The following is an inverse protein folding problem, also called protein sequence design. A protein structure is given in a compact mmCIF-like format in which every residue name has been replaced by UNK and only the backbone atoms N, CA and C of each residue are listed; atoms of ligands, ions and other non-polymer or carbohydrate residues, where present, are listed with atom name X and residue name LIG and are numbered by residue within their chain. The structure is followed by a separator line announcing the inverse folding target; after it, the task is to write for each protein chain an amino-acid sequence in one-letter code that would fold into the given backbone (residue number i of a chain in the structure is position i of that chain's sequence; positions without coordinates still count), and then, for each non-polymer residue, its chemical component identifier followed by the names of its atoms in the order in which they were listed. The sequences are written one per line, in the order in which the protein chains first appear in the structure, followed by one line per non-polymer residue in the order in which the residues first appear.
data_IF_311244401806
#
_entry.id   IF_311244401806
#
_cell.length_a   1.000
_cell.length_b   1.000
_cell.length_c   1.000
_cell.angle_alpha   90.00
_cell.angle_beta   90.00
_cell.angle_gamma   90.00
#
_symmetry.space_group_name_H-M   'P 1'
#
loop_
_entity.id
_entity.type
_entity.pdbx_description
1 polymer ?
#
# COMPACT_ATOMS: atom_id res chain seq x y z
N UNK A 1 24.73 21.77 -32.99
CA UNK A 1 23.30 20.45 -33.23
C UNK A 1 24.10 19.91 -32.88
N UNK A 2 23.37 18.82 -31.65
CA UNK A 2 22.90 17.55 -31.36
C UNK A 2 22.62 16.76 -32.34
N UNK A 3 23.55 15.70 -33.33
CA UNK A 3 22.89 15.01 -34.34
C UNK A 3 22.59 13.31 -33.61
N UNK A 4 21.18 13.19 -32.89
CA UNK A 4 20.50 11.76 -32.74
C UNK A 4 21.11 10.82 -33.49
N UNK A 5 21.74 9.51 -33.45
CA UNK A 5 22.23 8.61 -34.27
C UNK A 5 21.31 7.64 -34.33
N UNK A 6 21.13 7.16 -35.46
CA UNK A 6 19.77 5.77 -35.05
C UNK A 6 20.38 4.78 -33.94
N UNK A 7 21.76 4.73 -33.93
CA UNK A 7 21.99 3.29 -32.39
C UNK A 7 21.66 3.98 -31.29
N UNK A 8 21.55 5.59 -31.15
CA UNK A 8 21.22 6.32 -29.64
C UNK A 8 19.82 6.11 -29.71
N UNK A 9 18.82 5.73 -30.03
CA UNK A 9 17.67 5.79 -30.62
C UNK A 9 16.71 5.03 -29.44
N UNK A 10 17.29 3.05 -29.11
CA UNK A 10 17.10 2.72 -28.51
C UNK A 10 17.13 2.95 -26.93
N UNK A 11 18.03 3.44 -26.74
CA UNK A 11 19.19 4.11 -25.51
C UNK A 11 17.93 4.78 -24.50
N UNK A 12 17.96 5.95 -25.58
CA UNK A 12 16.59 6.66 -25.30
C UNK A 12 15.39 6.34 -25.09
N UNK A 13 14.75 5.53 -26.10
CA UNK A 13 13.42 4.78 -25.39
C UNK A 13 13.54 3.90 -24.23
N UNK A 14 14.44 3.25 -24.31
CA UNK A 14 14.54 2.21 -22.94
C UNK A 14 14.78 3.20 -21.49
N UNK A 15 15.54 4.55 -21.74
CA UNK A 15 15.70 5.06 -20.34
C UNK A 15 14.76 6.17 -20.18
N UNK A 16 13.46 6.18 -21.36
CA UNK A 16 12.23 7.31 -21.18
C UNK A 16 11.51 6.05 -20.44
N UNK A 17 11.29 4.68 -21.23
CA UNK A 17 10.37 3.54 -20.36
C UNK A 17 10.91 3.45 -18.78
N UNK A 18 12.03 3.16 -18.56
CA UNK A 18 12.31 2.97 -17.52
C UNK A 18 11.91 4.44 -16.52
N UNK A 19 12.02 5.60 -16.84
CA UNK A 19 11.74 6.61 -16.08
C UNK A 19 10.03 6.44 -15.49
N UNK A 20 9.37 6.05 -16.72
CA UNK A 20 7.79 6.24 -17.20
C UNK A 20 7.39 4.92 -16.08
N UNK A 21 8.17 3.77 -15.91
CA UNK A 21 7.29 2.95 -15.08
C UNK A 21 8.06 2.87 -13.69
N UNK A 22 8.93 3.83 -13.01
CA UNK A 22 9.42 4.06 -11.96
C UNK A 22 8.61 5.51 -11.86
N UNK A 23 8.12 5.63 -12.27
CA UNK A 23 7.19 7.12 -11.75
C UNK A 23 5.63 6.19 -11.58
N UNK A 24 5.02 5.33 -12.18
CA UNK A 24 3.83 4.60 -12.12
C UNK A 24 3.54 4.31 -10.50
N UNK A 25 3.79 4.73 -9.44
CA UNK A 25 3.79 4.40 -8.34
C UNK A 25 2.46 4.75 -7.97
N UNK A 26 1.49 3.90 -7.63
CA UNK A 26 0.75 3.62 -7.20
C UNK A 26 -0.07 4.74 -5.93
N UNK A 27 -0.68 5.28 -5.70
CA UNK A 27 -0.72 6.86 -4.80
C UNK A 27 -0.96 6.15 -3.39
N UNK A 28 -0.74 5.99 -2.50
CA UNK A 28 -1.10 5.52 -1.45
C UNK A 28 -1.98 6.93 -0.47
N UNK A 29 -2.87 6.50 0.19
CA UNK A 29 -3.77 7.47 0.59
C UNK A 29 -3.84 6.84 2.34
N UNK A 30 -4.51 7.83 2.85
CA UNK A 30 -4.63 7.67 4.54
C UNK A 30 -5.87 6.48 4.49
N UNK A 31 -6.29 5.60 4.74
CA UNK A 31 -7.90 5.10 5.05
C UNK A 31 -7.82 4.50 6.32
N UNK A 32 -8.98 4.61 7.25
CA UNK A 32 -10.08 4.24 8.45
C UNK A 32 -10.71 2.82 7.88
N UNK A 33 -10.19 1.50 8.22
CA UNK A 33 -10.75 0.51 8.35
C UNK A 33 -11.02 0.00 9.59
N UNK A 34 -12.79 -0.71 9.03
CA UNK A 34 -13.06 -0.54 10.52
C UNK A 34 -13.54 -2.08 10.74
N UNK A 35 -13.27 -2.68 10.93
CA UNK A 35 -13.36 -4.46 11.73
C UNK A 35 -14.42 -4.84 12.43
N UNK A 36 -15.33 -3.84 12.84
CA UNK A 36 -16.61 -4.86 13.73
C UNK A 36 -16.52 -4.03 14.96
N UNK A 37 -17.67 -4.57 15.75
CA UNK A 37 -17.58 -4.62 17.26
C UNK A 37 -16.19 -4.96 18.20
N UNK A 38 -16.32 -4.04 19.02
CA UNK A 38 -14.97 -4.14 20.05
C UNK A 38 -15.13 -5.56 20.62
N UNK A 39 -13.98 -6.17 20.17
CA UNK A 39 -13.52 -7.71 21.18
C UNK A 39 -13.35 -6.96 22.35
N UNK A 40 -13.76 -7.83 23.63
CA UNK A 40 -13.44 -7.29 25.11
C UNK A 40 -12.19 -6.88 25.28
N UNK A 41 -12.20 -6.40 26.81
CA UNK A 41 -10.95 -5.49 26.74
C UNK A 41 -9.36 -6.14 26.94
N UNK A 42 -9.50 -7.29 26.61
CA UNK A 42 -7.86 -8.15 26.37
C UNK A 42 -7.72 -8.14 25.02
N UNK A 43 -8.10 -7.39 24.11
CA UNK A 43 -7.64 -7.62 22.93
C UNK A 43 -6.48 -6.72 22.48
N UNK A 44 -5.31 -7.62 22.04
CA UNK A 44 -3.90 -7.11 22.08
C UNK A 44 -4.07 -6.24 20.30
N UNK A 45 -3.17 -5.59 20.22
CA UNK A 45 -3.22 -4.74 19.15
C UNK A 45 -2.23 -5.52 17.74
N UNK A 46 -1.82 -6.76 18.31
CA UNK A 46 -1.38 -7.87 17.27
C UNK A 46 -2.53 -8.29 15.93
N UNK A 47 -3.72 -8.09 16.05
CA UNK A 47 -4.75 -8.63 15.12
C UNK A 47 -4.76 -7.35 13.90
N UNK A 48 -4.59 -6.12 14.05
CA UNK A 48 -3.94 -4.67 13.20
C UNK A 48 -2.54 -5.24 12.59
N UNK A 49 -1.33 -5.62 13.12
CA UNK A 49 -0.42 -5.65 12.34
C UNK A 49 -0.57 -7.13 11.59
N UNK A 50 -0.98 -8.31 11.77
CA UNK A 50 -1.35 -9.54 11.11
C UNK A 50 -2.10 -9.16 9.77
N UNK A 51 -3.20 -8.24 9.54
CA UNK A 51 -4.07 -8.05 9.50
C UNK A 51 -3.27 -6.90 7.69
N UNK A 52 -2.35 -6.20 8.14
CA UNK A 52 -1.78 -5.44 7.56
C UNK A 52 -0.17 -6.36 6.98
N UNK A 53 0.27 -7.56 7.45
CA UNK A 53 0.92 -8.49 6.91
C UNK A 53 0.51 -9.07 5.56
N UNK A 54 -0.74 -9.73 6.04
CA UNK A 54 -1.37 -10.37 5.09
C UNK A 54 -2.17 -9.81 3.81
N UNK A 55 -2.34 -8.89 3.55
CA UNK A 55 -2.72 -7.41 2.74
C UNK A 55 -1.53 -7.00 2.14
N UNK A 56 -0.25 -6.09 3.03
CA UNK A 56 0.46 -5.45 2.84
C UNK A 56 2.07 -6.29 2.17
N UNK A 57 1.72 -7.81 2.08
CA UNK A 57 2.80 -8.57 1.95
C UNK A 57 4.45 -8.21 2.31
N UNK A 58 3.82 -8.29 3.94
CA UNK A 58 5.62 -7.81 4.94
C UNK A 58 6.15 -6.64 4.14
N UNK A 59 6.72 -6.18 3.51
CA UNK A 59 7.60 -4.94 2.94
C UNK A 59 6.63 -4.02 3.63
N UNK A 60 5.84 -3.73 3.58
CA UNK A 60 5.01 -2.15 3.93
C UNK A 60 4.00 -1.97 5.05
N UNK A 61 4.07 -3.21 5.60
CA UNK A 61 2.48 -3.54 6.78
C UNK A 61 2.66 -2.59 8.17
N UNK A 62 4.36 -2.16 8.58
CA UNK A 62 4.69 -1.55 9.62
C UNK A 62 5.17 0.22 9.06
N UNK A 63 5.14 0.43 8.04
CA UNK A 63 5.53 1.70 7.60
C UNK A 63 3.61 2.18 7.29
N UNK A 64 2.93 1.21 6.58
CA UNK A 64 1.29 1.72 6.67
C UNK A 64 1.04 1.76 7.56
N UNK A 65 1.08 1.47 9.08
CA UNK A 65 -0.22 1.66 10.06
C UNK A 65 0.13 3.25 10.68
N UNK A 66 -0.56 3.99 10.65
CA UNK A 66 -0.63 4.96 11.17
C UNK A 66 -1.07 4.98 12.46
N UNK A 67 -2.30 4.26 12.62
CA UNK A 67 -3.21 3.87 14.08
C UNK A 67 -3.78 2.92 14.15
N UNK A 68 -3.60 2.69 15.60
CA UNK A 68 -4.71 1.25 15.74
C UNK A 68 -5.78 1.48 16.80
N UNK A 69 -6.90 1.53 16.36
CA UNK A 69 -8.45 2.32 17.30
C UNK A 69 -8.89 0.71 18.05
N UNK A 70 -8.88 0.91 19.66
CA UNK A 70 -9.01 0.17 20.37
C UNK A 70 -10.95 -0.08 20.10
N UNK A 71 -11.17 1.09 20.17
CA UNK A 71 -12.44 1.31 20.56
C UNK A 71 -13.69 0.98 20.13
N UNK A 72 -14.02 1.43 18.92
CA UNK A 72 -14.18 0.54 17.42
C UNK A 72 -13.69 -0.80 17.01
N UNK A 73 -12.35 -1.16 17.42
CA UNK A 73 -11.59 -2.24 16.53
C UNK A 73 -11.48 -1.69 15.20
N UNK A 74 -10.65 -1.04 14.87
CA UNK A 74 -10.24 -0.48 13.84
C UNK A 74 -8.96 0.11 13.95
N UNK A 75 -8.57 0.30 12.28
CA UNK A 75 -6.92 1.19 12.34
C UNK A 75 -6.66 1.71 11.07
N UNK A 76 -5.74 3.18 11.24
CA UNK A 76 -5.73 4.17 10.04
C UNK A 76 -4.34 3.54 9.48
N UNK A 77 -4.83 2.95 8.19
CA UNK A 77 -3.64 2.76 7.15
C UNK A 77 -2.98 3.47 5.99
N UNK A 78 -1.98 3.77 5.30
CA UNK A 78 -1.65 4.19 3.87
C UNK A 78 -1.72 2.86 3.11
N UNK A 79 -2.65 2.86 2.25
CA UNK A 79 -2.90 2.04 1.15
C UNK A 79 -3.28 2.65 0.23
N UNK A 80 -2.56 1.79 -1.50
CA UNK A 80 -2.45 1.75 -2.63
C UNK A 80 -4.40 1.63 -2.70
N UNK A 81 -4.94 2.03 -3.77
CA UNK A 81 -6.55 1.72 -3.82
C UNK A 81 -6.65 0.00 -3.91
N UNK A 82 -5.84 -0.87 -4.69
CA UNK A 82 -5.52 -1.69 -4.72
C UNK A 82 -5.36 -2.92 -3.36
N UNK A 83 -4.92 -2.49 -2.40
CA UNK A 83 -4.76 -2.55 -1.14
C UNK A 83 -6.22 -2.52 -0.22
N UNK A 84 -6.39 -1.36 -0.44
CA UNK A 84 -8.00 -1.06 -0.13
C UNK A 84 -8.76 -1.96 -0.80
N UNK A 85 -9.04 -2.49 -1.74
CA UNK A 85 -10.13 -3.59 -2.01
C UNK A 85 -9.80 -4.80 -1.58
N UNK A 86 -8.20 -5.40 -1.39
CA UNK A 86 -8.10 -6.43 -1.08
C UNK A 86 -8.18 -6.56 0.77
N UNK A 87 -8.59 -5.66 1.14
CA UNK A 87 -8.79 -5.27 2.85
C UNK A 87 -10.48 -5.39 2.47
N UNK A 88 -11.53 -4.66 1.86
CA UNK A 88 -12.73 -4.97 1.89
C UNK A 88 -13.06 -5.99 1.20
N UNK A 89 -12.30 -6.89 0.51
CA UNK A 89 -12.69 -8.42 -0.08
C UNK A 89 -11.89 -9.74 1.04
N UNK A 90 -11.98 -9.03 2.20
CA UNK A 90 -10.93 -10.48 3.05
C UNK A 90 -12.27 -10.13 4.12
N UNK A 91 -12.87 -11.50 3.92
CA UNK A 91 -14.51 -11.41 4.82
C UNK A 91 -13.56 -11.46 6.39
N UNK A 92 -13.89 -10.47 6.72
CA UNK A 92 -13.85 -9.79 8.37
C UNK A 92 -14.58 -10.74 9.25
#
# INVERSE_FOLDING_TARGET
MAIISSSTLPILISFSLIIFIAGATEERKVYIVYMGDSPSSEYSAQPHHNLLNQVLQGLSSKKSLIHSYRSFNGLAARLTAKEKERIAGTHT
#
